data_IF_669151794745
#
_entry.id   IF_669151794745
#
_cell.length_a   1.000
_cell.length_b   1.000
_cell.length_c   1.000
_cell.angle_alpha   90.00
_cell.angle_beta   90.00
_cell.angle_gamma   90.00
#
_symmetry.space_group_name_H-M   'P 1'
#
loop_
_entity.id
_entity.type
_entity.pdbx_description
1 polymer ?
#
# COMPACT_ATOMS: atom_id res chain seq x y z
N UNK A 1 11.32 13.01 -10.70
CA UNK A 1 10.74 12.18 -9.47
C UNK A 1 9.25 12.42 -9.22
N UNK A 2 9.12 13.67 -8.77
CA UNK A 2 7.59 14.43 -7.84
C UNK A 2 6.71 14.03 -9.02
N UNK A 3 7.06 14.09 -10.18
CA UNK A 3 6.06 13.88 -11.53
C UNK A 3 5.54 12.53 -11.37
N UNK A 4 6.41 11.57 -11.63
CA UNK A 4 6.52 10.10 -11.34
C UNK A 4 5.34 9.88 -10.31
N UNK A 5 5.90 10.23 -9.07
CA UNK A 5 4.87 9.98 -7.81
C UNK A 5 3.49 11.33 -7.85
N UNK A 6 3.42 11.31 -8.92
CA UNK A 6 1.77 12.41 -9.17
C UNK A 6 1.48 13.37 -7.87
N UNK A 7 2.78 13.99 -7.77
CA UNK A 7 2.95 15.23 -6.51
C UNK A 7 3.79 16.73 -6.73
N UNK A 8 3.57 17.35 -6.03
CA UNK A 8 4.72 18.40 -5.68
C UNK A 8 5.97 18.43 -5.56
N UNK A 9 6.58 19.28 -5.89
CA UNK A 9 8.19 19.32 -5.74
C UNK A 9 8.49 19.51 -4.10
N UNK A 10 7.63 20.16 -3.48
CA UNK A 10 7.92 20.48 -2.11
C UNK A 10 7.11 19.15 -1.12
N UNK A 11 6.21 18.54 -1.56
CA UNK A 11 5.33 16.81 -0.91
C UNK A 11 6.66 16.18 -1.06
N UNK A 12 7.30 16.28 -2.44
CA UNK A 12 8.67 15.23 -2.54
C UNK A 12 9.83 15.26 -1.66
N UNK A 13 10.36 17.13 -1.38
CA UNK A 13 11.64 17.08 -0.40
C UNK A 13 11.01 17.13 0.84
N UNK A 14 9.88 16.38 1.35
CA UNK A 14 9.37 16.54 2.70
C UNK A 14 9.44 14.95 3.08
N UNK A 15 9.18 14.07 1.85
CA UNK A 15 9.40 12.51 1.96
C UNK A 15 10.60 12.52 1.77
N UNK A 16 11.24 12.73 1.09
CA UNK A 16 13.03 12.86 1.45
C UNK A 16 13.24 13.19 2.68
N UNK A 17 13.02 14.24 2.79
CA UNK A 17 13.45 14.76 4.61
C UNK A 17 13.18 13.88 5.48
N UNK A 18 12.21 12.84 5.39
CA UNK A 18 11.48 11.95 6.22
C UNK A 18 10.19 12.99 7.48
N UNK A 19 9.55 14.10 7.07
CA UNK A 19 8.93 14.51 7.82
C UNK A 19 7.57 13.73 8.28
N UNK A 20 7.01 13.38 9.51
CA UNK A 20 5.94 12.14 9.51
C UNK A 20 4.88 12.74 9.17
N UNK A 21 4.47 13.39 8.83
CA UNK A 21 3.04 14.13 8.15
C UNK A 21 3.44 14.03 6.49
N UNK A 22 4.04 13.43 6.24
CA UNK A 22 4.16 12.99 4.61
C UNK A 22 3.48 11.77 4.59
N UNK A 23 2.64 11.91 3.18
CA UNK A 23 1.54 10.25 3.56
C UNK A 23 2.42 9.31 3.42
N UNK A 24 2.46 8.14 3.70
CA UNK A 24 2.83 6.73 3.49
C UNK A 24 2.56 5.89 2.29
N UNK A 25 1.59 6.42 2.09
CA UNK A 25 0.54 6.08 0.37
C UNK A 25 1.49 6.89 -0.49
N UNK A 26 2.29 8.03 -0.51
CA UNK A 26 3.65 8.08 -1.37
C UNK A 26 4.91 7.49 -0.99
N UNK A 27 5.31 7.23 0.05
CA UNK A 27 5.93 6.08 0.52
C UNK A 27 6.15 5.15 -0.25
N UNK A 28 5.24 4.88 0.04
CA UNK A 28 4.91 3.05 -0.70
C UNK A 28 4.91 3.39 -2.18
N UNK A 29 4.24 4.07 -2.89
CA UNK A 29 4.36 4.31 -4.39
C UNK A 29 5.83 4.12 -4.81
N UNK A 30 6.53 5.17 -4.18
CA UNK A 30 7.93 5.44 -4.21
C UNK A 30 9.08 4.14 -4.17
N UNK A 31 8.67 3.26 -3.20
CA UNK A 31 9.04 2.40 -3.37
C UNK A 31 8.94 0.80 -4.34
N UNK A 32 7.46 1.12 -4.61
CA UNK A 32 7.32 0.25 -5.93
C UNK A 32 7.66 0.70 -7.37
N UNK A 33 7.94 1.84 -7.37
CA UNK A 33 8.62 2.60 -8.60
C UNK A 33 10.04 2.16 -8.91
N UNK A 34 11.27 1.83 -7.24
CA UNK A 34 11.89 1.39 -6.79
C UNK A 34 12.42 0.23 -7.56
N UNK A 35 11.33 -1.18 -7.41
CA UNK A 35 11.39 -2.26 -7.30
C UNK A 35 11.74 -2.57 -5.39
N UNK A 36 11.06 -1.78 -4.27
CA UNK A 36 11.79 -1.97 -3.27
C UNK A 36 11.12 -1.94 -2.12
N UNK A 37 9.63 -2.29 -2.73
CA UNK A 37 8.03 -2.36 -1.87
C UNK A 37 8.56 -4.04 -0.63
N UNK A 38 8.90 -5.25 -1.09
CA UNK A 38 9.52 -5.79 -0.12
C UNK A 38 10.38 -5.57 0.89
N UNK A 39 11.34 -4.58 1.18
CA UNK A 39 11.73 -3.92 1.68
C UNK A 39 11.47 -3.41 3.17
N UNK A 40 9.71 -3.20 3.01
CA UNK A 40 9.44 -2.36 3.62
C UNK A 40 8.86 -3.55 4.90
N UNK A 41 8.97 -4.50 4.89
CA UNK A 41 8.94 -5.34 6.52
C UNK A 41 10.01 -5.25 6.96
N UNK A 42 11.16 -5.35 6.40
CA UNK A 42 12.44 -5.06 7.11
C UNK A 42 12.91 -3.24 8.12
N UNK A 43 11.92 -2.48 7.17
CA UNK A 43 11.82 -1.29 7.84
C UNK A 43 10.86 -1.27 9.05
N UNK A 44 9.28 -1.82 9.10
CA UNK A 44 8.88 -1.57 9.21
C UNK A 44 8.01 -2.93 9.66
N UNK A 45 8.31 -3.81 10.96
CA UNK A 45 7.97 -4.85 10.86
C UNK A 45 6.39 -5.06 11.57
N UNK A 46 6.07 -5.61 10.92
CA UNK A 46 4.57 -5.71 11.23
C UNK A 46 4.58 -6.76 12.71
N UNK A 47 4.06 -6.06 13.92
CA UNK A 47 4.09 -6.67 15.39
C UNK A 47 3.09 -7.64 14.86
N UNK A 48 3.63 -8.98 15.81
CA UNK A 48 2.95 -9.79 15.73
C UNK A 48 1.49 -9.56 15.97
N UNK A 49 1.25 -8.83 17.03
CA UNK A 49 -0.15 -9.01 17.82
C UNK A 49 -1.13 -8.35 16.57
N UNK A 50 -1.07 -7.23 15.58
CA UNK A 50 -1.39 -7.22 14.61
C UNK A 50 -2.42 -7.85 13.73
N UNK A 51 -1.30 -8.89 13.35
CA UNK A 51 -1.88 -10.09 12.32
C UNK A 51 -2.81 -11.22 12.90
N UNK A 52 -2.87 -11.15 14.52
CA UNK A 52 -3.71 -12.21 15.07
C UNK A 52 -5.41 -11.44 15.13
N UNK A 53 -5.50 -10.45 15.11
CA UNK A 53 -6.95 -9.48 14.92
C UNK A 53 -7.56 -9.41 13.61
N UNK A 54 -6.70 -9.46 12.59
CA UNK A 54 -7.10 -9.39 11.31
C UNK A 54 -8.74 -10.21 10.97
N UNK A 55 -9.70 -9.45 11.21
CA UNK A 55 -10.86 -10.32 10.76
C UNK A 55 -10.70 -9.42 9.12
N UNK A 56 -10.04 -9.77 8.28
CA UNK A 56 -10.50 -9.62 7.16
C UNK A 56 -11.90 -9.48 7.09
N UNK A 57 -12.80 -8.65 6.97
CA UNK A 57 -14.47 -8.73 6.25
C UNK A 57 -14.21 -9.38 5.11
N UNK A 58 -14.17 -10.77 4.75
CA UNK A 58 -14.37 -11.62 4.16
C UNK A 58 -15.65 -11.42 3.86
N UNK A 59 -16.12 -10.74 3.01
CA UNK A 59 -17.51 -10.23 2.03
C UNK A 59 -17.89 -11.86 2.02
N UNK A 60 -19.09 -12.64 3.09
CA UNK A 60 -19.71 -13.79 2.66
C UNK A 60 -19.91 -14.18 1.18
N UNK A 61 -19.87 -12.99 0.21
CA UNK A 61 -20.38 -13.19 -1.14
C UNK A 61 -19.32 -13.74 -1.54
N UNK A 62 -18.07 -13.89 -1.27
CA UNK A 62 -16.46 -13.97 -1.90
C UNK A 62 -16.48 -15.52 -1.86
N UNK A 63 -16.97 -15.66 -3.61
CA UNK A 63 -16.38 -17.39 -4.17
C UNK A 63 -14.88 -17.58 -3.87
N UNK A 64 -15.00 -19.11 -4.25
CA UNK A 64 -13.60 -20.02 -4.04
C UNK A 64 -12.54 -19.20 -4.67
N UNK A 65 -11.47 -18.59 -4.28
CA UNK A 65 -10.18 -18.17 -4.60
C UNK A 65 -9.84 -18.68 -6.46
N UNK A 66 -9.99 -17.99 -7.09
CA UNK A 66 -9.76 -17.89 -9.14
C UNK A 66 -11.24 -18.15 -9.42
N UNK A 67 -11.93 -18.12 -9.13
CA UNK A 67 -13.74 -17.56 -9.52
C UNK A 67 -14.03 -15.99 -9.17
N UNK A 68 -13.74 -15.28 -10.82
CA UNK A 68 -14.73 -14.24 -10.77
C UNK A 68 -16.01 -14.20 -10.84
N UNK A 69 -17.16 -13.40 -9.85
CA UNK A 69 -18.03 -13.70 -9.50
C UNK A 69 -18.71 -12.81 -10.52
N UNK A 70 -20.28 -13.12 -10.85
CA UNK A 70 -21.22 -12.69 -11.60
C UNK A 70 -21.39 -11.12 -11.93
N UNK A 71 -21.04 -10.17 -10.67
CA UNK A 71 -21.39 -8.94 -10.07
C UNK A 71 -19.37 -8.67 -10.59
N UNK A 72 -18.67 -9.20 -10.56
CA UNK A 72 -17.57 -8.59 -10.83
C UNK A 72 -17.45 -8.66 -12.77
N UNK A 73 -18.70 -9.36 -13.16
CA UNK A 73 -18.21 -9.63 -15.31
C UNK A 73 -19.45 -8.25 -15.49
N UNK A 74 -19.83 -7.45 -14.69
CA UNK A 74 -20.80 -5.96 -14.96
C UNK A 74 -19.64 -5.09 -16.25
N UNK A 75 -18.78 -5.30 -16.85
CA UNK A 75 -18.46 -4.53 -17.41
C UNK A 75 -18.89 -3.45 -19.00
#
# INVERSE_FOLDING_TARGET
>A
MAERLLCSPTTLRSLESGKPATSIGLLAHALWLFGEIDSLDALAPTPAGLAAGRRVRRSAARGPAGVIAEDERDF
#
